data_IF_606910880500
#
_entry.id   IF_606910880500
#
_cell.length_a   1.000
_cell.length_b   1.000
_cell.length_c   1.000
_cell.angle_alpha   90.00
_cell.angle_beta   90.00
_cell.angle_gamma   90.00
#
_symmetry.space_group_name_H-M   'P 1'
#
loop_
_entity.id
_entity.type
_entity.pdbx_description
1 polymer ?
#
# COMPACT_ATOMS: atom_id res chain seq x y z
N UNK A 1 -17.24 -31.66 25.05
CA UNK A 1 -18.46 -30.62 26.10
C UNK A 1 -18.34 -29.43 25.79
N UNK A 2 -19.61 -29.07 24.84
CA UNK A 2 -19.98 -27.66 24.38
C UNK A 2 -20.13 -26.85 25.84
N UNK A 3 -18.83 -26.07 26.22
CA UNK A 3 -18.76 -25.32 26.98
C UNK A 3 -19.62 -23.62 26.24
N UNK A 4 -20.50 -23.51 26.75
CA UNK A 4 -21.94 -22.28 26.42
C UNK A 4 -20.75 -21.10 26.03
N UNK A 5 -20.72 -19.74 25.20
CA UNK A 5 -20.43 -18.70 24.92
C UNK A 5 -20.27 -18.22 26.18
N UNK A 6 -19.34 -17.95 26.66
CA UNK A 6 -19.52 -16.32 27.73
C UNK A 6 -20.07 -15.38 27.73
N UNK A 7 -21.09 -14.59 28.00
CA UNK A 7 -22.31 -13.59 27.59
C UNK A 7 -21.07 -12.37 28.14
N UNK A 8 -21.27 -11.62 27.40
CA UNK A 8 -21.17 -10.23 27.38
C UNK A 8 -22.26 -9.09 28.24
N UNK A 9 -21.86 -8.42 29.34
CA UNK A 9 -22.99 -7.42 29.60
C UNK A 9 -22.37 -6.00 29.14
N UNK A 10 -23.08 -5.51 28.23
CA UNK A 10 -22.80 -3.95 27.78
C UNK A 10 -23.01 -3.17 29.45
N UNK A 11 -22.28 -2.22 29.73
CA UNK A 11 -22.46 -1.31 30.75
C UNK A 11 -21.77 0.09 30.58
N UNK A 12 -21.83 1.60 31.27
CA UNK A 12 -21.52 2.45 31.40
C UNK A 12 -20.99 2.19 32.18
N UNK A 13 -19.59 2.46 32.22
CA UNK A 13 -18.55 2.53 33.47
C UNK A 13 -17.55 4.25 32.92
N UNK A 14 -17.32 4.02 34.75
CA UNK A 14 -16.57 5.51 34.68
C UNK A 14 -15.00 5.27 34.24
N UNK A 15 -14.20 6.02 33.23
CA UNK A 15 -13.35 5.98 32.53
C UNK A 15 -11.94 5.87 33.46
N UNK A 16 -12.15 6.41 35.18
CA UNK A 16 -11.15 6.18 35.78
C UNK A 16 -11.14 4.94 36.73
N UNK A 17 -12.21 4.29 36.57
CA UNK A 17 -12.32 2.78 36.94
C UNK A 17 -11.30 2.04 36.22
N UNK A 18 -11.16 1.98 35.41
CA UNK A 18 -10.67 1.15 34.34
C UNK A 18 -8.93 1.10 34.56
N UNK A 19 -8.83 -0.23 34.88
CA UNK A 19 -7.48 -0.37 35.64
C UNK A 19 -6.46 -0.71 34.17
N UNK A 20 -5.72 -0.57 33.48
CA UNK A 20 -4.40 -1.48 32.78
C UNK A 20 -3.64 -2.48 33.74
N UNK A 21 -3.65 -3.47 33.47
CA UNK A 21 -2.89 -4.84 33.60
C UNK A 21 -1.60 -4.17 33.07
N UNK A 22 -0.41 -5.22 33.48
CA UNK A 22 0.54 -5.48 33.11
C UNK A 22 0.15 -5.82 31.42
N UNK A 23 0.90 -5.23 30.20
CA UNK A 23 0.93 -5.19 29.05
C UNK A 23 1.76 -5.66 28.18
N UNK A 24 2.09 -6.81 27.13
CA UNK A 24 3.77 -6.69 26.12
C UNK A 24 3.93 -5.94 25.36
N UNK A 25 2.91 -5.10 24.71
CA UNK A 25 2.45 -4.30 23.77
C UNK A 25 2.81 -2.70 24.79
N UNK A 26 3.62 -2.16 24.81
CA UNK A 26 3.50 -0.27 25.58
C UNK A 26 3.11 0.58 24.70
N UNK A 27 4.13 0.80 23.67
CA UNK A 27 4.21 1.65 22.32
C UNK A 27 2.65 1.71 21.64
N UNK A 28 1.97 2.55 22.84
CA UNK A 28 0.91 2.92 21.84
C UNK A 28 0.94 3.81 20.51
N UNK A 29 1.79 4.38 19.97
CA UNK A 29 2.32 4.62 18.73
C UNK A 29 1.28 5.98 18.47
N UNK A 30 1.10 6.87 17.86
CA UNK A 30 0.43 7.74 17.26
C UNK A 30 -1.12 7.40 17.39
N UNK A 31 -1.37 8.51 18.44
CA UNK A 31 -2.94 8.58 18.65
C UNK A 31 -3.84 9.84 18.21
N UNK A 32 -3.57 10.29 17.63
CA UNK A 32 -3.94 11.59 16.99
C UNK A 32 -5.25 11.65 16.20
N UNK A 33 -4.60 10.50 15.14
CA UNK A 33 -6.25 10.22 14.40
C UNK A 33 -7.17 9.15 14.98
N UNK A 34 -6.68 8.33 15.84
CA UNK A 34 -7.88 8.09 16.62
C UNK A 34 -8.48 8.59 17.93
N UNK A 35 -7.98 9.73 18.24
CA UNK A 35 -8.99 10.80 19.17
C UNK A 35 -9.67 11.40 18.18
N UNK A 36 -9.16 12.00 17.14
CA UNK A 36 -10.17 12.54 16.22
C UNK A 36 -11.46 11.67 15.34
N UNK A 37 -11.51 10.40 15.36
CA UNK A 37 -12.31 9.72 14.70
C UNK A 37 -13.10 9.42 15.87
N UNK A 38 -12.91 9.32 17.30
CA UNK A 38 -13.73 8.88 18.36
C UNK A 38 -14.49 10.30 18.57
N UNK A 39 -13.63 11.73 18.65
CA UNK A 39 -14.19 12.84 18.39
C UNK A 39 -15.52 13.16 17.89
N UNK A 40 -15.17 12.76 16.27
CA UNK A 40 -16.48 12.73 15.44
C UNK A 40 -17.36 12.02 15.31
N UNK A 41 -16.88 10.84 15.51
CA UNK A 41 -17.91 9.50 15.08
C UNK A 41 -18.19 8.86 16.61
N UNK A 42 -17.87 9.36 17.66
CA UNK A 42 -18.06 8.34 18.91
C UNK A 42 -16.86 7.11 19.10
N UNK A 43 -17.27 6.38 20.12
CA UNK A 43 -16.59 5.25 20.28
C UNK A 43 -17.10 4.12 19.78
N UNK A 44 -17.10 3.64 18.33
CA UNK A 44 -17.06 2.84 17.12
C UNK A 44 -17.30 1.06 17.68
N UNK A 45 -15.88 1.06 18.36
CA UNK A 45 -16.02 -0.46 18.87
C UNK A 45 -15.61 -0.31 20.78
N UNK A 46 -16.59 -0.78 21.48
CA UNK A 46 -16.74 -0.48 22.91
C UNK A 46 -15.28 -1.56 23.35
N UNK A 47 -14.66 -0.89 24.54
CA UNK A 47 -13.87 -1.57 25.05
C UNK A 47 -14.10 -3.02 26.25
N UNK A 48 -13.00 -3.88 25.89
CA UNK A 48 -13.58 -5.06 26.79
C UNK A 48 -12.69 -5.21 28.06
N UNK A 49 -13.26 -5.58 29.12
CA UNK A 49 -13.04 -5.44 30.64
C UNK A 49 -13.40 -6.56 31.25
N UNK A 50 -12.47 -6.86 32.50
CA UNK A 50 -13.04 -7.47 33.29
C UNK A 50 -13.91 -7.37 34.21
N UNK A 51 -14.93 -8.43 35.11
CA UNK A 51 -15.90 -8.08 36.03
C UNK A 51 -15.19 -7.11 37.21
N UNK A 52 -13.99 -6.81 36.94
CA UNK A 52 -13.34 -6.06 38.71
C UNK A 52 -12.47 -4.79 37.68
N UNK A 53 -12.81 -4.38 36.31
CA UNK A 53 -12.79 -3.12 35.64
C UNK A 53 -10.84 -3.54 35.17
N UNK A 54 -9.92 -5.01 35.07
CA UNK A 54 -9.50 -4.86 34.38
C UNK A 54 -9.38 -4.45 32.77
N UNK A 55 -8.33 -4.11 32.27
CA UNK A 55 -8.79 -3.79 30.82
C UNK A 55 -8.40 -5.07 30.13
N UNK A 56 -8.81 -5.94 29.09
CA UNK A 56 -8.49 -7.21 28.45
C UNK A 56 -8.01 -6.21 27.12
N UNK A 57 -9.26 -5.77 26.24
CA UNK A 57 -8.57 -5.47 24.66
C UNK A 57 -9.22 -4.18 24.48
N UNK A 58 -8.49 -3.11 23.71
CA UNK A 58 -9.16 -1.65 23.18
C UNK A 58 -7.77 -0.52 24.62
N UNK A 59 -6.55 -1.23 24.32
CA UNK A 59 -5.93 0.01 25.08
C UNK A 59 -5.43 1.35 24.28
N UNK A 60 -5.62 1.19 22.91
CA UNK A 60 -5.31 2.46 22.34
C UNK A 60 -6.73 3.39 22.33
N UNK A 61 -7.59 2.48 22.55
CA UNK A 61 -9.02 3.44 22.38
C UNK A 61 -9.36 3.74 24.26
N UNK A 62 -8.88 3.11 24.90
CA UNK A 62 -9.12 3.94 26.42
C UNK A 62 -8.34 5.15 26.38
N UNK A 63 -6.53 5.15 25.82
CA UNK A 63 -5.83 6.11 25.78
C UNK A 63 -6.35 7.15 25.35
N UNK A 64 -7.28 7.14 24.13
CA UNK A 64 -7.56 8.22 23.29
C UNK A 64 -9.07 8.92 23.83
N UNK A 65 -9.62 8.09 24.47
CA UNK A 65 -10.73 8.24 25.39
C UNK A 65 -10.17 9.36 26.85
N UNK A 66 -9.13 8.95 27.65
CA UNK A 66 -8.38 9.73 28.36
C UNK A 66 -8.21 10.97 28.04
N UNK A 67 -7.45 11.43 26.90
CA UNK A 67 -7.13 12.37 25.86
C UNK A 67 -8.16 13.41 25.73
N UNK A 68 -9.34 12.70 25.26
CA UNK A 68 -10.61 13.36 25.36
C UNK A 68 -11.24 13.86 26.30
N UNK A 69 -11.31 13.39 27.46
CA UNK A 69 -11.40 13.71 28.77
C UNK A 69 -13.24 13.06 29.20
N UNK A 70 -13.21 12.19 28.60
CA UNK A 70 -14.49 11.40 28.43
C UNK A 70 -14.70 11.05 29.71
N UNK A 71 -15.65 11.05 31.18
CA UNK A 71 -15.98 10.70 32.07
C UNK A 71 -16.60 9.27 32.15
N UNK A 72 -17.20 8.63 31.11
CA UNK A 72 -17.61 7.21 31.19
C UNK A 72 -17.75 7.07 29.87
N UNK A 73 -17.87 5.67 29.54
CA UNK A 73 -17.68 4.68 28.47
C UNK A 73 -18.32 3.29 28.20
N UNK A 74 -18.79 3.10 27.14
CA UNK A 74 -19.41 1.70 27.34
C UNK A 74 -18.41 0.49 27.16
N UNK A 75 -18.70 -0.16 28.02
CA UNK A 75 -17.65 -1.18 28.19
C UNK A 75 -18.42 -2.38 27.73
N UNK A 76 -17.74 -3.74 27.12
CA UNK A 76 -17.90 -4.96 27.47
C UNK A 76 -17.27 -5.66 28.83
N UNK A 77 -18.43 -5.98 29.56
CA UNK A 77 -17.42 -7.29 30.74
C UNK A 77 -18.22 -8.32 30.38
N UNK A 78 -16.75 -9.35 29.98
CA UNK A 78 -16.39 -10.96 30.12
C UNK A 78 -16.19 -11.46 31.50
N UNK A 79 -17.48 -12.11 31.33
CA UNK A 79 -18.00 -13.15 32.52
C UNK A 79 -16.86 -14.12 32.88
N UNK A 80 -15.95 -14.73 33.46
CA UNK A 80 -15.10 -15.85 33.22
C UNK A 80 -13.63 -16.02 32.74
N UNK A 81 -13.41 -14.73 32.44
CA UNK A 81 -12.14 -14.29 32.30
C UNK A 81 -11.45 -14.02 33.46
N UNK A 82 -11.43 -14.66 34.27
CA UNK A 82 -10.60 -14.83 35.72
C UNK A 82 -9.06 -14.67 35.60
N UNK A 83 -8.59 -15.28 34.88
CA UNK A 83 -7.46 -15.74 35.32
C UNK A 83 -6.85 -15.02 33.81
N UNK A 84 -5.37 -14.53 34.37
CA UNK A 84 -3.90 -13.76 33.08
C UNK A 84 -3.98 -14.22 32.07
N UNK A 85 -3.87 -16.05 31.45
CA UNK A 85 -3.77 -16.77 30.59
C UNK A 85 -5.09 -16.21 29.67
N UNK A 86 -6.81 -16.32 30.41
CA UNK A 86 -7.43 -15.93 29.38
C UNK A 86 -7.45 -14.57 28.85
N UNK A 87 -7.37 -13.87 29.90
CA UNK A 87 -6.58 -12.53 29.27
C UNK A 87 -6.08 -11.68 28.35
N UNK A 88 -4.75 -12.80 28.27
CA UNK A 88 -3.44 -12.43 27.34
C UNK A 88 -4.20 -13.19 25.89
N UNK A 89 -4.90 -14.63 26.47
CA UNK A 89 -5.29 -15.53 25.22
C UNK A 89 -6.22 -14.57 24.04
N UNK A 90 -7.46 -13.65 24.50
CA UNK A 90 -8.36 -12.28 24.54
C UNK A 90 -7.46 -11.39 23.75
N UNK A 91 -6.59 -11.23 24.28
CA UNK A 91 -5.62 -10.02 23.62
C UNK A 91 -4.83 -10.27 22.37
N UNK A 92 -4.50 -11.64 22.39
CA UNK A 92 -3.59 -11.95 20.91
C UNK A 92 -4.63 -12.72 19.66
N UNK A 93 -5.78 -13.02 20.62
CA UNK A 93 -6.72 -13.66 19.57
C UNK A 93 -8.02 -12.66 18.44
N UNK A 94 -8.01 -11.25 19.47
CA UNK A 94 -8.36 -9.71 18.76
C UNK A 94 -7.11 -9.32 17.84
N UNK A 95 -5.71 -9.78 17.79
CA UNK A 95 -4.64 -9.11 17.19
C UNK A 95 -4.47 -9.65 15.91
N UNK A 96 -4.37 -11.23 16.19
CA UNK A 96 -3.99 -12.43 15.44
C UNK A 96 -5.31 -12.62 14.25
N UNK A 97 -6.50 -12.70 14.79
CA UNK A 97 -8.23 -13.18 13.70
C UNK A 97 -8.07 -12.10 13.07
N UNK A 98 -7.14 -11.14 12.81
CA UNK A 98 -7.63 -9.65 12.33
C UNK A 98 -7.41 -10.19 10.53
N UNK A 99 -8.60 -10.83 9.91
CA UNK A 99 -8.23 -10.87 8.38
C UNK A 99 -7.57 -9.33 7.66
N UNK A 100 -6.57 -9.20 6.92
CA UNK A 100 -6.34 -7.76 6.33
C UNK A 100 -7.12 -8.31 4.90
N UNK A 101 -7.31 -6.67 4.70
CA UNK A 101 -8.42 -6.46 3.60
C UNK A 101 -6.98 -7.37 2.19
N UNK A 102 -7.62 -7.84 1.26
CA UNK A 102 -7.04 -8.44 0.45
C UNK A 102 -6.84 -7.13 -0.87
N UNK A 103 -5.91 -7.00 -1.50
CA UNK A 103 -5.42 -6.24 -2.75
C UNK A 103 -6.75 -5.63 -3.59
N UNK A 104 -7.83 -6.43 -4.28
CA UNK A 104 -8.74 -6.28 -4.62
C UNK A 104 -9.83 -5.37 -3.74
N UNK A 105 -10.12 -6.00 -2.25
CA UNK A 105 -10.98 -5.36 -1.75
C UNK A 105 -10.36 -3.92 -1.03
N UNK A 106 -8.85 -3.49 -0.89
CA UNK A 106 -8.60 -2.44 -1.08
C UNK A 106 -8.49 -1.46 -1.61
N UNK A 107 -8.24 -2.13 -3.01
CA UNK A 107 -8.64 -1.00 -4.47
C UNK A 107 -10.14 -1.02 -4.60
N UNK A 108 -11.01 -1.44 -4.14
CA UNK A 108 -12.49 -1.38 -3.94
C UNK A 108 -12.67 -0.17 -2.97
N UNK A 109 -12.51 -0.14 -2.19
CA UNK A 109 -12.88 0.59 -0.71
C UNK A 109 -12.05 2.02 -1.50
N UNK A 110 -11.02 1.84 -1.85
CA UNK A 110 -10.02 3.01 -2.24
C UNK A 110 -10.63 4.19 -3.20
N UNK A 111 -11.78 3.65 -4.82
CA UNK A 111 -11.98 4.04 -5.43
C UNK A 111 -13.58 4.30 -4.43
N UNK A 112 -14.26 3.96 -4.01
CA UNK A 112 -15.19 4.80 -3.50
C UNK A 112 -14.87 6.06 -2.54
N UNK A 113 -13.65 5.71 -1.83
CA UNK A 113 -13.08 6.65 -0.67
C UNK A 113 -12.93 8.12 -1.83
N UNK A 114 -12.15 7.67 -2.34
CA UNK A 114 -11.41 8.94 -3.77
C UNK A 114 -12.85 9.75 -4.32
N UNK A 115 -13.68 8.61 -4.44
CA UNK A 115 -15.04 9.64 -4.92
C UNK A 115 -15.47 10.48 -3.92
N UNK A 116 -15.95 9.76 -3.20
CA UNK A 116 -16.35 10.72 -1.86
C UNK A 116 -15.86 12.03 -1.30
N UNK A 117 -13.79 11.47 -1.40
CA UNK A 117 -13.44 12.99 -0.89
C UNK A 117 -13.44 13.97 -1.94
N UNK A 118 -13.51 13.41 -3.19
CA UNK A 118 -13.60 14.42 -3.98
C UNK A 118 -14.84 15.18 -4.18
N UNK A 119 -15.88 14.62 -3.44
CA UNK A 119 -17.22 15.11 -3.84
C UNK A 119 -17.27 16.33 -2.30
N UNK A 120 -17.20 15.99 -1.90
CA UNK A 120 -16.73 16.22 -0.78
C UNK A 120 -15.69 17.78 -0.63
N UNK A 121 -14.55 17.77 -1.41
CA UNK A 121 -13.79 18.96 -1.67
C UNK A 121 -14.61 19.68 -2.90
N UNK A 122 -15.40 19.09 -3.76
CA UNK A 122 -15.93 19.96 -4.96
C UNK A 122 -17.15 20.80 -3.85
N UNK A 123 -17.73 20.16 -3.13
CA UNK A 123 -19.05 20.81 -2.04
C UNK A 123 -18.40 22.31 -1.53
N UNK A 124 -17.24 21.67 -0.64
CA UNK A 124 -16.13 22.85 -0.25
C UNK A 124 -16.07 23.93 -0.88
N UNK A 125 -15.36 23.51 -2.04
CA UNK A 125 -14.88 24.67 -3.00
C UNK A 125 -16.01 25.98 -3.42
N UNK A 126 -17.25 24.94 -4.13
CA UNK A 126 -18.50 25.38 -4.22
C UNK A 126 -18.49 26.43 -2.76
N UNK A 127 -19.05 26.31 -1.97
CA UNK A 127 -19.46 26.85 -0.86
C UNK A 127 -18.39 27.93 -0.50
N UNK A 128 -16.97 28.05 -0.66
CA UNK A 128 -16.08 29.18 -0.60
C UNK A 128 -16.28 30.39 -1.24
N UNK A 129 -16.53 29.24 -2.86
CA UNK A 129 -16.48 30.80 -4.24
C UNK A 129 -17.79 31.63 -4.11
N UNK A 130 -19.06 30.98 -3.25
CA UNK A 130 -20.10 32.04 -3.51
C UNK A 130 -19.86 33.16 -2.14
N UNK A 131 -18.59 33.15 -1.06
CA UNK A 131 -18.19 33.79 0.11
C UNK A 131 -16.91 35.03 -0.38
N UNK A 132 -16.63 35.38 -1.66
CA UNK A 132 -16.07 36.39 -1.95
C UNK A 132 -16.52 37.67 -2.05
N UNK A 133 -17.35 38.04 -1.46
CA UNK A 133 -18.03 39.69 -1.39
C UNK A 133 -18.11 39.59 -0.24
N UNK A 134 -17.10 40.79 0.82
CA UNK A 134 -17.99 41.15 1.75
C UNK A 134 -16.86 41.42 3.13
N UNK A 135 -16.02 42.32 2.75
CA UNK A 135 -15.13 42.94 4.09
C UNK A 135 -13.95 41.80 4.46
N UNK A 136 -12.88 42.78 3.36
CA UNK A 136 -11.82 42.73 4.13
C UNK A 136 -11.41 43.44 4.89
N UNK A 137 -11.47 42.39 6.39
CA UNK A 137 -11.17 43.29 7.87
C UNK A 137 -9.94 42.30 8.62
N UNK A 138 -8.69 42.99 8.42
CA UNK A 138 -7.65 42.74 9.44
C UNK A 138 -7.89 41.69 10.37
N UNK A 139 -7.50 40.35 10.02
CA UNK A 139 -7.16 39.43 11.56
C UNK A 139 -6.78 38.18 11.39
N UNK A 140 -5.57 37.77 11.72
CA UNK A 140 -4.41 36.86 11.47
C UNK A 140 -4.70 35.70 10.92
N UNK A 141 -3.79 35.01 9.88
CA UNK A 141 -3.67 33.77 9.54
C UNK A 141 -3.59 33.16 10.94
N UNK A 142 -4.44 32.55 11.32
CA UNK A 142 -4.38 31.65 12.63
C UNK A 142 -4.29 30.37 11.88
N UNK A 143 -2.78 29.99 12.08
CA UNK A 143 -2.13 28.75 11.89
C UNK A 143 -2.87 27.33 12.69
N UNK A 144 -4.16 27.61 12.54
CA UNK A 144 -4.73 26.04 12.72
C UNK A 144 -5.14 25.56 11.81
N UNK A 145 -4.78 24.91 10.70
CA UNK A 145 -4.63 24.21 9.59
C UNK A 145 -5.06 22.95 10.49
N UNK A 146 -6.75 22.25 10.36
CA UNK A 146 -6.70 21.08 11.15
C UNK A 146 -6.18 20.48 10.14
N UNK A 147 -5.63 19.24 10.15
CA UNK A 147 -5.03 18.14 9.11
C UNK A 147 -5.52 17.61 7.89
N UNK A 148 -6.96 17.67 7.54
CA UNK A 148 -7.26 17.40 6.75
C UNK A 148 -7.97 18.94 5.64
N UNK A 149 -7.25 20.20 5.70
CA UNK A 149 -6.90 20.74 4.81
C UNK A 149 -6.33 20.52 3.72
N UNK A 150 -6.62 19.56 3.03
CA UNK A 150 -6.66 19.03 2.25
C UNK A 150 -6.02 19.80 0.95
N UNK A 151 -5.41 20.42 -0.20
CA UNK A 151 -5.57 21.31 -1.22
C UNK A 151 -6.28 20.36 -2.30
N UNK A 152 -7.04 20.90 -2.97
CA UNK A 152 -7.78 20.23 -4.38
C UNK A 152 -6.39 19.13 -5.27
N UNK A 153 -6.66 17.90 -5.08
CA UNK A 153 -6.01 17.37 -5.93
C UNK A 153 -5.25 16.36 -4.84
N UNK A 154 -5.60 16.22 -3.38
CA UNK A 154 -4.65 15.21 -2.55
C UNK A 154 -5.42 13.66 -2.26
N UNK A 155 -7.17 13.87 -2.97
CA UNK A 155 -8.00 13.03 -2.28
C UNK A 155 -7.41 11.41 -2.63
N UNK A 156 -6.87 11.19 -3.71
CA UNK A 156 -5.98 10.00 -4.08
C UNK A 156 -4.85 9.73 -3.10
N UNK A 157 -4.18 10.71 -2.72
CA UNK A 157 -3.00 10.11 -1.74
C UNK A 157 -3.77 9.92 -0.30
N UNK A 158 -5.24 10.87 -0.03
CA UNK A 158 -5.07 10.83 1.22
C UNK A 158 -6.66 9.24 1.50
N UNK A 159 -7.56 8.83 0.33
CA UNK A 159 -7.66 7.88 -0.23
C UNK A 159 -6.98 6.32 0.34
N UNK A 160 -5.73 6.35 -0.71
CA UNK A 160 -5.06 5.25 -0.59
C UNK A 160 -4.10 5.51 1.08
N UNK A 161 -3.93 6.66 1.50
CA UNK A 161 -3.84 6.34 3.10
C UNK A 161 -4.53 5.76 3.76
N UNK A 162 -5.96 6.25 3.92
CA UNK A 162 -6.79 5.34 4.84
C UNK A 162 -6.78 3.99 4.57
N UNK A 163 -7.08 3.88 3.35
CA UNK A 163 -7.57 2.40 3.01
C UNK A 163 -6.00 1.27 3.34
N UNK A 164 -5.05 1.90 3.01
CA UNK A 164 -3.33 1.21 3.40
C UNK A 164 -2.38 1.20 4.32
N UNK A 165 -2.86 2.43 4.75
CA UNK A 165 -1.89 3.14 5.92
C UNK A 165 -0.63 3.94 5.23
N UNK A 166 -0.87 4.33 3.99
CA UNK A 166 0.73 4.69 3.34
C UNK A 166 -0.25 5.18 1.83
N UNK A 167 0.61 6.29 1.30
CA UNK A 167 0.27 6.68 -0.19
C UNK A 167 0.06 5.50 -1.28
N UNK A 168 -0.07 4.60 -1.23
CA UNK A 168 0.02 3.75 -2.18
C UNK A 168 -1.47 3.67 -3.42
N UNK A 169 -1.45 4.42 -3.55
CA UNK A 169 -2.13 5.53 -4.77
C UNK A 169 -2.37 4.45 -6.10
N UNK A 170 -0.64 4.52 -7.15
CA UNK A 170 -0.63 3.75 -8.36
C UNK A 170 -0.71 2.52 -8.04
N UNK A 171 -0.77 1.62 -7.16
CA UNK A 171 -0.76 0.57 -6.96
C UNK A 171 -2.57 0.06 -7.10
N UNK A 172 -3.57 1.06 -6.14
CA UNK A 172 -4.68 0.47 -6.58
C UNK A 172 -5.56 1.43 -7.02
N UNK A 173 -4.47 2.12 -8.66
CA UNK A 173 -5.08 2.73 -9.75
C UNK A 173 -4.83 1.53 -10.61
N UNK A 174 -3.87 0.89 -10.45
CA UNK A 174 -3.42 -0.30 -11.79
C UNK A 174 -4.18 -1.71 -11.30
N UNK A 175 -4.58 -1.81 -10.29
CA UNK A 175 -5.58 -2.95 -9.77
C UNK A 175 -7.25 -2.16 -10.51
N UNK A 176 -7.26 -1.11 -10.34
CA UNK A 176 -8.81 -0.76 -10.95
C UNK A 176 -8.67 -0.98 -12.53
N UNK A 177 -7.55 0.04 -13.14
CA UNK A 177 -7.82 -0.27 -14.40
C UNK A 177 -7.47 -1.55 -15.15
N UNK A 178 -6.96 -2.53 -14.24
CA UNK A 178 -6.99 -3.79 -14.76
C UNK A 178 -8.22 -4.35 -14.16
N UNK A 179 -9.53 -4.14 -13.04
CA UNK A 179 -10.59 -4.65 -13.30
C UNK A 179 -11.44 -3.73 -14.48
N UNK A 180 -11.75 -2.56 -14.43
CA UNK A 180 -11.86 -1.81 -15.47
C UNK A 180 -11.94 -2.10 -17.24
N UNK A 181 -10.93 -2.93 -17.90
CA UNK A 181 -10.31 -3.45 -18.76
C UNK A 181 -11.75 -4.67 -18.60
N UNK A 182 -10.92 -5.44 -17.45
CA UNK A 182 -11.67 -6.86 -17.82
C UNK A 182 -12.90 -6.66 -17.71
N UNK A 183 -13.58 -5.47 -17.60
CA UNK A 183 -15.67 -5.16 -17.64
C UNK A 183 -15.86 -4.48 -18.82
N UNK A 184 -15.12 -3.95 -19.18
CA UNK A 184 -15.33 -3.00 -20.58
C UNK A 184 -15.72 -3.69 -22.01
N UNK A 185 -16.84 -4.20 -22.39
CA UNK A 185 -17.04 -4.65 -23.63
C UNK A 185 -16.39 -4.06 -24.35
N UNK A 186 -16.33 -2.73 -24.97
CA UNK A 186 -16.16 -2.11 -26.09
C UNK A 186 -14.51 -2.22 -26.15
N UNK A 187 -13.25 -3.08 -25.37
CA UNK A 187 -12.19 -3.29 -25.46
C UNK A 187 -12.21 -4.71 -26.49
N UNK A 188 -11.37 -5.13 -26.79
CA UNK A 188 -10.77 -6.23 -27.86
C UNK A 188 -10.84 -7.26 -26.71
N UNK A 189 -11.50 -8.50 -27.03
CA UNK A 189 -12.03 -9.75 -26.38
C UNK A 189 -10.23 -10.84 -25.58
N UNK A 190 -9.16 -10.19 -26.50
CA UNK A 190 -7.49 -10.18 -25.94
C UNK A 190 -7.43 -10.08 -24.89
N UNK A 191 -7.91 -8.41 -24.91
CA UNK A 191 -7.12 -7.49 -24.00
C UNK A 191 -8.49 -7.74 -22.73
N UNK A 192 -9.59 -7.92 -22.65
CA UNK A 192 -10.47 -8.21 -21.64
C UNK A 192 -10.06 -9.81 -20.72
N UNK A 193 -10.01 -10.79 -21.72
CA UNK A 193 -9.21 -11.76 -21.36
C UNK A 193 -8.34 -11.90 -20.65
N UNK A 194 -6.78 -11.16 -21.50
CA UNK A 194 -6.09 -11.12 -20.13
C UNK A 194 -5.90 -10.43 -18.90
N UNK A 195 -6.86 -9.10 -19.20
CA UNK A 195 -7.00 -8.23 -17.94
C UNK A 195 -7.66 -9.49 -16.52
N UNK A 196 -9.17 -10.20 -17.28
CA UNK A 196 -9.46 -10.92 -16.13
C UNK A 196 -8.19 -11.84 -15.49
N UNK A 197 -7.59 -12.58 -16.10
CA UNK A 197 -6.43 -13.48 -16.14
C UNK A 197 -5.79 -12.88 -14.99
N UNK A 198 -5.06 -11.79 -15.23
CA UNK A 198 -4.30 -10.77 -14.23
C UNK A 198 -4.86 -10.83 -13.05
N UNK A 199 -5.92 -9.70 -12.98
CA UNK A 199 -7.16 -10.05 -12.01
C UNK A 199 -7.15 -11.13 -10.81
N UNK A 200 -7.06 -12.55 -11.35
CA UNK A 200 -7.19 -13.56 -11.21
C UNK A 200 -5.96 -13.93 -10.00
N UNK A 201 -4.97 -13.76 -11.12
CA UNK A 201 -3.34 -14.06 -10.49
C UNK A 201 -3.34 -12.71 -9.29
N UNK A 202 -3.61 -11.70 -8.56
CA UNK A 202 -3.64 -10.48 -8.00
C UNK A 202 -4.30 -11.44 -7.44
N UNK A 203 -5.57 -11.76 -7.12
CA UNK A 203 -6.58 -12.50 -6.44
C UNK A 203 -5.84 -13.80 -5.72
N UNK A 204 -4.82 -14.04 -6.36
CA UNK A 204 -4.15 -15.25 -5.86
C UNK A 204 -2.51 -14.89 -5.14
N UNK A 205 -2.32 -13.68 -5.02
CA UNK A 205 -1.64 -13.49 -4.26
C UNK A 205 -0.16 -12.69 -5.17
N UNK A 206 -0.53 -12.71 -6.53
CA UNK A 206 0.50 -12.28 -7.69
C UNK A 206 0.85 -10.63 -6.92
N UNK A 207 2.10 -10.54 -8.02
CA UNK A 207 2.50 -8.76 -8.07
C UNK A 207 1.50 -8.03 -8.86
N UNK A 208 1.30 -7.21 -8.32
CA UNK A 208 0.38 -5.94 -9.14
C UNK A 208 0.77 -5.45 -10.57
N UNK A 209 2.51 -5.00 -9.89
CA UNK A 209 3.06 -4.62 -11.39
C UNK A 209 3.53 -5.30 -12.51
N UNK A 210 3.64 -6.21 -12.32
CA UNK A 210 4.03 -7.16 -13.42
C UNK A 210 2.62 -7.38 -14.46
N UNK A 211 1.43 -7.91 -13.32
CA UNK A 211 0.47 -8.10 -14.07
C UNK A 211 -0.29 -6.62 -14.98
N UNK A 212 0.50 -5.47 -14.21
CA UNK A 212 0.23 -4.00 -15.29
C UNK A 212 0.74 -4.24 -16.34
N UNK A 213 2.07 -5.08 -16.66
CA UNK A 213 2.89 -4.65 -17.39
C UNK A 213 2.28 -5.44 -18.76
N UNK A 214 2.09 -6.87 -18.12
CA UNK A 214 1.29 -7.51 -19.00
C UNK A 214 0.16 -7.17 -19.81
N UNK A 215 -0.83 -6.48 -19.24
CA UNK A 215 -1.33 -6.15 -20.04
C UNK A 215 -1.49 -4.73 -20.99
N UNK A 216 -0.22 -3.54 -20.39
CA UNK A 216 -0.49 -2.68 -21.31
C UNK A 216 0.60 -3.13 -22.85
N UNK A 217 1.51 -4.44 -22.62
CA UNK A 217 1.84 -5.50 -23.74
C UNK A 217 0.74 -5.99 -24.26
N UNK A 218 -0.21 -6.41 -23.93
CA UNK A 218 -1.70 -6.75 -24.62
C UNK A 218 -2.61 -5.59 -25.63
N UNK A 219 -2.18 -4.60 -24.80
CA UNK A 219 -3.02 -3.23 -25.47
C UNK A 219 -2.41 -3.07 -26.21
N UNK A 220 -0.78 -3.21 -26.36
CA UNK A 220 0.06 -2.60 -27.62
C UNK A 220 -0.20 -3.29 -28.98
N UNK A 221 -0.43 -5.02 -27.95
CA UNK A 221 -0.47 -5.99 -29.41
C UNK A 221 -1.82 -5.84 -30.01
N UNK A 222 -3.08 -5.24 -29.42
CA UNK A 222 -4.42 -5.30 -29.79
C UNK A 222 -4.29 -3.86 -31.03
N UNK A 223 -3.43 -2.39 -30.42
CA UNK A 223 -3.28 -1.91 -30.75
C UNK A 223 -2.74 -2.00 -32.75
N UNK A 224 -1.64 -2.90 -32.56
CA UNK A 224 -0.63 -3.18 -33.61
C UNK A 224 -1.94 -3.95 -34.79
N UNK A 225 -2.75 -5.08 -33.82
CA UNK A 225 -3.65 -5.92 -34.62
C UNK A 225 -4.90 -4.96 -35.59
N UNK A 226 -4.89 -3.95 -34.52
CA UNK A 226 -6.32 -3.03 -35.42
C UNK A 226 -5.87 -2.22 -36.48
N UNK A 227 -4.30 -1.33 -36.31
CA UNK A 227 -3.91 -1.23 -37.35
C UNK A 227 -3.43 -2.20 -38.51
N UNK A 228 -3.24 -3.26 -38.43
CA UNK A 228 -2.72 -4.41 -38.97
C UNK A 228 -3.80 -4.67 -39.83
N UNK A 229 -5.33 -4.53 -39.14
CA UNK A 229 -6.61 -4.75 -40.22
C UNK A 229 -7.36 -3.41 -40.54
N UNK A 230 -7.22 -2.82 -40.37
CA UNK A 230 -7.63 -1.39 -41.14
C UNK A 230 -7.39 -0.87 -42.53
N UNK A 231 -8.14 -1.79 -43.33
CA UNK A 231 -7.98 -1.22 -44.78
C UNK A 231 -8.07 -0.09 -45.35
N UNK A 232 -8.03 1.22 -44.26
CA UNK A 232 -8.18 2.37 -44.72
C UNK A 232 -6.49 2.85 -44.48
N UNK A 233 -5.86 1.87 -43.89
CA UNK A 233 -4.36 2.19 -43.59
C UNK A 233 -3.34 1.99 -44.93
N UNK A 234 -2.44 2.29 -45.50
CA UNK A 234 -1.67 2.15 -46.36
C UNK A 234 -1.00 0.36 -46.09
N UNK A 235 -1.17 -0.21 -47.34
CA UNK A 235 -0.21 -1.38 -47.52
C UNK A 235 0.92 -1.70 -46.23
N UNK A 236 1.98 -0.90 -46.93
CA UNK A 236 3.26 -0.94 -46.10
C UNK A 236 3.29 -0.96 -44.11
N UNK A 237 2.05 -0.01 -43.59
CA UNK A 237 1.76 0.40 -42.73
C UNK A 237 1.04 -0.95 -41.92
N UNK A 238 0.57 -1.06 -42.27
CA UNK A 238 -0.62 -3.02 -42.09
C UNK A 238 0.53 -3.77 -42.03
N UNK A 239 1.44 -4.26 -43.10
CA UNK A 239 2.17 -4.75 -43.19
C UNK A 239 3.65 -5.21 -41.86
N UNK A 240 4.16 -3.96 -41.51
CA UNK A 240 4.93 -3.32 -40.39
C UNK A 240 4.19 -3.70 -39.43
N UNK A 241 2.84 -3.25 -39.19
CA UNK A 241 2.39 -3.47 -37.82
C UNK A 241 2.11 -5.29 -37.04
N UNK A 242 1.27 -5.69 -38.56
CA UNK A 242 1.82 -7.42 -38.32
C UNK A 242 3.15 -7.88 -38.20
N UNK A 243 3.93 -7.70 -38.75
CA UNK A 243 5.65 -7.85 -38.29
C UNK A 243 5.98 -7.33 -37.09
N UNK A 244 5.86 -6.21 -36.41
CA UNK A 244 5.86 -6.05 -34.93
C UNK A 244 5.21 -6.79 -33.81
N UNK A 245 3.56 -6.57 -34.26
CA UNK A 245 2.72 -7.69 -33.31
C UNK A 245 3.51 -9.06 -33.33
N UNK A 246 4.38 -9.55 -34.26
CA UNK A 246 5.26 -10.84 -34.21
C UNK A 246 6.05 -10.89 -33.47
N UNK A 247 6.68 -10.06 -33.52
CA UNK A 247 7.96 -9.89 -32.79
C UNK A 247 7.89 -9.78 -31.50
N UNK A 248 6.78 -9.00 -31.19
CA UNK A 248 6.58 -9.02 -29.18
C UNK A 248 5.67 -10.24 -29.19
N UNK A 249 5.52 -10.63 -29.77
CA UNK A 249 4.82 -12.29 -29.22
C UNK A 249 5.72 -13.24 -28.57
N UNK A 250 6.50 -13.35 -30.17
CA UNK A 250 7.91 -13.98 -29.89
C UNK A 250 8.76 -13.52 -28.27
N UNK A 251 9.09 -12.22 -28.36
CA UNK A 251 9.92 -11.99 -27.48
C UNK A 251 8.86 -12.25 -26.07
N UNK A 252 7.58 -12.38 -26.02
CA UNK A 252 6.90 -12.79 -24.94
C UNK A 252 6.88 -14.06 -24.50
N UNK A 253 6.87 -15.33 -25.65
CA UNK A 253 7.14 -16.62 -25.74
C UNK A 253 8.51 -16.83 -25.48
N UNK A 254 9.73 -16.42 -25.68
CA UNK A 254 10.44 -16.34 -25.33
C UNK A 254 11.22 -15.96 -23.79
N UNK A 255 10.38 -14.85 -23.81
CA UNK A 255 10.45 -14.31 -22.05
C UNK A 255 9.64 -15.40 -21.13
N UNK A 256 9.12 -16.30 -21.66
CA UNK A 256 8.53 -17.35 -20.80
C UNK A 256 8.83 -18.46 -20.82
N UNK A 257 9.75 -19.15 -21.78
CA UNK A 257 9.96 -20.23 -21.85
C UNK A 257 11.67 -19.98 -20.89
N UNK A 258 12.30 -18.84 -20.33
CA UNK A 258 13.16 -18.44 -19.93
C UNK A 258 13.12 -18.44 -18.40
N UNK A 259 11.35 -17.67 -17.73
CA UNK A 259 10.85 -18.18 -16.70
C UNK A 259 10.63 -19.53 -16.07
N UNK A 260 10.01 -20.16 -17.55
CA UNK A 260 9.96 -21.51 -16.70
C UNK A 260 10.78 -22.25 -16.52
N UNK A 261 12.20 -21.93 -17.27
CA UNK A 261 13.55 -22.95 -17.19
C UNK A 261 14.02 -22.28 -15.34
N UNK A 262 13.89 -20.73 -15.31
CA UNK A 262 14.49 -20.32 -14.14
C UNK A 262 13.54 -20.76 -13.01
N UNK A 263 12.00 -21.25 -13.01
CA UNK A 263 11.49 -21.72 -11.81
C UNK A 263 11.66 -23.01 -11.77
N UNK A 264 11.69 -23.85 -12.72
CA UNK A 264 12.29 -25.29 -12.81
C UNK A 264 13.60 -25.05 -12.08
N UNK A 265 14.70 -24.41 -11.98
CA UNK A 265 15.66 -24.88 -11.18
C UNK A 265 16.13 -24.20 -10.30
N UNK A 266 15.14 -23.14 -10.04
CA UNK A 266 14.73 -22.74 -8.57
C UNK A 266 13.82 -23.87 -7.73
N UNK A 267 13.11 -24.77 -8.03
CA UNK A 267 12.31 -25.53 -7.51
C UNK A 267 13.28 -26.38 -7.04
N UNK A 268 14.18 -27.30 -7.90
CA UNK A 268 15.14 -28.05 -7.87
C UNK A 268 16.17 -28.12 -6.94
N UNK A 269 16.64 -26.68 -6.99
CA UNK A 269 17.59 -25.92 -5.65
C UNK A 269 17.22 -26.38 -4.60
N UNK A 270 15.44 -25.51 -4.01
CA UNK A 270 14.78 -25.82 -3.30
C UNK A 270 14.88 -27.27 -2.66
N UNK A 271 14.51 -28.29 -3.84
CA UNK A 271 14.65 -29.48 -3.20
C UNK A 271 15.62 -30.09 -2.84
N UNK A 272 16.62 -29.66 -3.29
CA UNK A 272 18.46 -30.12 -2.97
C UNK A 272 18.67 -29.50 -2.02
N UNK A 273 18.64 -28.55 -1.24
CA UNK A 273 18.39 -27.84 0.00
C UNK A 273 17.69 -28.39 0.67
N UNK A 274 16.64 -28.53 0.99
CA UNK A 274 15.82 -29.65 2.16
C UNK A 274 16.28 -30.92 2.31
N UNK A 275 17.08 -31.44 1.03
CA UNK A 275 17.57 -33.08 1.14
C UNK A 275 18.94 -32.75 2.27
N UNK A 276 19.58 -32.21 1.58
CA UNK A 276 21.06 -31.42 2.17
C UNK A 276 20.61 -31.43 3.78
N UNK A 277 19.62 -30.63 3.87
CA UNK A 277 19.58 -29.82 5.52
C UNK A 277 18.65 -31.01 6.29
N UNK A 278 18.43 -32.08 5.95
CA UNK A 278 17.53 -33.49 7.16
C UNK A 278 17.11 -32.90 7.48
N UNK A 279 16.01 -32.10 8.13
CA UNK A 279 14.68 -31.94 8.28
C UNK A 279 13.62 -30.64 7.65
N UNK A 280 12.64 -31.24 8.08
CA UNK A 280 11.09 -30.71 7.82
C UNK A 280 11.33 -29.05 7.37
N UNK A 281 11.33 -28.45 6.10
CA UNK A 281 11.09 -27.36 5.88
C UNK A 281 10.50 -26.60 7.06
N UNK A 282 11.17 -25.28 7.45
CA UNK A 282 10.47 -24.22 7.88
C UNK A 282 10.44 -23.27 6.73
N UNK A 283 9.84 -22.45 7.04
CA UNK A 283 9.32 -21.61 5.93
C UNK A 283 10.76 -20.31 5.79
N UNK A 284 11.61 -19.96 5.27
CA UNK A 284 12.56 -18.94 5.36
C UNK A 284 12.15 -17.59 5.56
N UNK A 285 12.64 -16.83 6.35
CA UNK A 285 12.60 -15.44 6.42
C UNK A 285 13.07 -15.04 5.05
N UNK A 286 12.50 -13.91 4.44
CA UNK A 286 12.75 -12.93 3.23
C UNK A 286 13.79 -12.30 3.32
N UNK A 287 15.30 -13.25 2.89
CA UNK A 287 16.58 -12.49 2.42
C UNK A 287 16.46 -12.01 1.19
N UNK A 288 17.22 -10.57 0.94
CA UNK A 288 17.74 -10.12 -0.34
C UNK A 288 18.26 -11.19 -1.12
N UNK A 289 17.72 -11.27 -2.58
CA UNK A 289 18.88 -11.95 -3.42
C UNK A 289 20.13 -11.25 -3.98
N UNK A 290 20.78 -12.49 -3.68
CA UNK A 290 22.29 -11.99 -4.03
C UNK A 290 22.95 -11.78 -5.46
N UNK A 291 23.44 -11.00 -5.88
CA UNK A 291 24.57 -10.90 -7.09
C UNK A 291 24.74 -11.79 -8.34
N UNK A 292 23.92 -11.24 -9.52
CA UNK A 292 24.28 -11.74 -10.82
C UNK A 292 25.51 -10.13 -11.29
N UNK A 293 26.37 -10.48 -12.42
CA UNK A 293 26.36 -9.09 -12.97
C UNK A 293 25.23 -8.29 -13.39
N UNK A 294 25.40 -6.88 -13.60
CA UNK A 294 24.01 -5.79 -13.46
C UNK A 294 23.75 -6.08 -14.65
N UNK A 295 23.17 -6.35 -15.44
CA UNK A 295 22.18 -5.88 -16.25
C UNK A 295 22.06 -4.53 -17.15
N UNK A 296 22.01 -3.83 -18.05
CA UNK A 296 21.80 -2.55 -17.67
C UNK A 296 20.59 -2.15 -18.25
N UNK A 297 19.65 -1.75 -17.42
CA UNK A 297 18.16 -1.28 -17.47
C UNK A 297 17.92 0.12 -18.88
N UNK A 298 16.73 -0.24 -18.98
CA UNK A 298 16.85 1.02 -20.35
C UNK A 298 16.51 2.34 -19.17
N UNK A 299 17.52 3.10 -20.29
CA UNK A 299 17.02 4.85 -19.30
C UNK A 299 15.21 5.17 -19.27
N UNK A 300 14.33 4.73 -19.95
CA UNK A 300 12.64 5.01 -19.29
C UNK A 300 12.92 4.05 -17.73
N UNK A 301 13.74 3.02 -17.53
CA UNK A 301 13.60 2.75 -16.19
C UNK A 301 14.27 3.51 -14.79
N UNK A 302 15.53 3.91 -15.65
CA UNK A 302 16.10 5.27 -14.58
C UNK A 302 15.28 6.40 -14.85
N UNK A 303 14.31 7.01 -15.51
CA UNK A 303 13.96 7.80 -15.11
C UNK A 303 12.56 8.34 -14.27
N UNK A 304 11.86 7.04 -14.73
CA UNK A 304 11.23 6.58 -13.53
C UNK A 304 11.78 6.05 -12.23
N UNK A 305 12.37 5.14 -12.29
CA UNK A 305 13.21 5.41 -10.53
C UNK A 305 13.28 6.69 -9.85
N UNK A 306 13.35 7.92 -10.80
CA UNK A 306 14.10 9.26 -10.16
C UNK A 306 12.58 9.79 -9.34
N UNK A 307 11.60 9.50 -10.39
CA UNK A 307 10.30 10.06 -9.88
C UNK A 307 10.09 9.35 -8.68
N UNK A 308 9.82 7.92 -8.52
CA UNK A 308 9.67 7.23 -7.13
C UNK A 308 10.75 7.61 -6.02
N UNK A 309 12.13 8.26 -6.07
CA UNK A 309 12.77 8.64 -5.58
C UNK A 309 12.85 10.40 -4.92
N UNK A 310 11.97 10.59 -5.60
CA UNK A 310 11.22 12.16 -5.25
C UNK A 310 11.25 12.58 -4.25
N UNK A 311 11.81 13.69 -3.49
CA UNK A 311 11.33 13.56 -1.48
C UNK A 311 11.64 12.87 -0.67
N UNK A 312 12.03 11.52 -1.34
CA UNK A 312 11.54 10.64 0.09
C UNK A 312 12.00 10.63 1.40
N UNK A 313 13.35 11.74 1.09
CA UNK A 313 14.11 11.97 2.55
C UNK A 313 13.38 12.74 3.51
N UNK A 314 12.20 13.45 3.17
CA UNK A 314 11.09 14.75 3.51
C UNK A 314 10.33 13.64 4.54
N UNK A 315 10.12 12.18 4.16
CA UNK A 315 9.45 11.67 4.99
C UNK A 315 9.85 10.84 6.36
N UNK A 316 11.43 10.87 6.16
CA UNK A 316 11.65 10.22 7.63
C UNK A 316 12.40 11.13 8.55
N UNK A 317 12.64 11.08 9.62
CA UNK A 317 13.48 11.38 10.68
C UNK A 317 14.62 11.32 10.95
N UNK A 318 15.71 11.83 10.68
CA UNK A 318 17.00 11.15 10.63
C UNK A 318 17.85 10.69 11.79
N UNK A 319 17.05 10.89 13.04
CA UNK A 319 17.55 10.69 14.30
C UNK A 319 16.86 9.33 14.43
N UNK A 320 15.29 8.99 13.94
CA UNK A 320 14.67 7.94 13.85
C UNK A 320 15.81 6.48 13.28
N UNK A 321 15.82 7.21 12.22
CA UNK A 321 16.57 6.24 11.43
C UNK A 321 17.91 5.76 11.65
N UNK A 322 18.45 6.22 12.12
CA UNK A 322 19.87 6.33 12.93
C UNK A 322 19.86 5.49 13.91
N UNK A 323 18.70 5.31 14.30
CA UNK A 323 19.12 4.63 15.88
C UNK A 323 17.75 2.85 15.56
N UNK A 324 17.55 3.21 14.45
CA UNK A 324 16.16 2.15 13.97
C UNK A 324 17.03 0.99 13.69
N UNK A 325 17.65 1.35 12.17
CA UNK A 325 18.23 0.39 11.09
C UNK A 325 19.33 -0.21 12.36
N UNK A 326 19.56 -1.53 11.69
CA UNK A 326 20.80 -2.49 12.21
C UNK A 326 22.33 -2.13 11.32
N UNK A 327 23.30 -2.74 11.94
CA UNK A 327 24.51 -2.12 11.53
C UNK A 327 24.67 -2.65 9.79
N UNK A 328 24.00 -3.81 9.80
CA UNK A 328 23.88 -4.49 8.59
C UNK A 328 22.75 -3.22 7.36
N UNK A 329 21.96 -3.06 7.72
CA UNK A 329 20.61 -2.39 7.12
C UNK A 329 21.21 -0.90 6.76
N UNK A 330 22.14 -0.05 8.12
CA UNK A 330 23.16 1.09 8.24
C UNK A 330 24.36 1.12 6.93
N UNK A 331 25.05 -0.31 6.80
CA UNK A 331 26.06 -0.12 5.61
C UNK A 331 25.37 -0.67 4.04
N UNK A 332 24.26 -0.77 4.24
CA UNK A 332 23.62 -1.04 3.09
C UNK A 332 23.22 0.07 2.59
N UNK A 333 22.39 1.09 3.41
CA UNK A 333 21.73 2.74 2.97
C UNK A 333 23.43 3.60 2.66
N UNK A 334 24.39 3.80 3.48
CA UNK A 334 25.43 4.53 3.34
C UNK A 334 26.10 3.59 2.11
N UNK A 335 25.99 2.35 1.30
CA UNK A 335 26.73 1.84 0.25
C UNK A 335 25.83 2.78 -1.01
N UNK A 336 24.71 2.71 -0.65
CA UNK A 336 23.07 3.16 -2.02
C UNK A 336 23.57 4.28 -1.95
N UNK A 337 23.98 5.42 -1.36
CA UNK A 337 23.98 6.56 -0.90
C UNK A 337 25.50 6.95 -1.80
N UNK A 338 26.61 6.27 -1.40
CA UNK A 338 27.89 6.57 -2.02
C UNK A 338 27.76 6.17 -3.42
N UNK A 339 26.92 5.24 -3.90
CA UNK A 339 27.05 4.97 -5.28
C UNK A 339 26.37 5.35 -5.99
N UNK A 340 25.33 6.13 -5.35
CA UNK A 340 24.66 7.07 -5.88
C UNK A 340 25.09 8.32 -6.60
N UNK A 341 26.01 9.22 -5.99
CA UNK A 341 26.37 10.32 -5.51
C UNK A 341 27.54 10.38 -6.65
N UNK A 342 28.36 8.71 -6.26
CA UNK A 342 29.47 8.77 -7.56
C UNK A 342 29.17 8.79 -9.18
N UNK A 343 28.23 8.07 -9.26
CA UNK A 343 27.16 8.02 -10.72
C UNK A 343 26.72 9.40 -11.10
N UNK A 344 26.21 9.89 -9.60
CA UNK A 344 25.59 10.95 -10.51
C UNK A 344 26.97 12.38 -10.49
N UNK A 345 28.05 12.31 -10.15
CA UNK A 345 29.25 13.06 -10.27
C UNK A 345 29.83 12.77 -11.69
N UNK A 346 29.63 11.15 -11.99
CA UNK A 346 30.48 10.74 -13.01
C UNK A 346 29.23 11.45 -14.64
N UNK A 347 27.83 10.82 -14.12
CA UNK A 347 26.87 11.55 -15.47
C UNK A 347 26.97 13.50 -15.84
N UNK A 348 27.59 13.90 -14.46
CA UNK A 348 27.43 15.58 -14.27
C UNK A 348 28.59 15.83 -15.41
N UNK A 349 29.47 15.36 -14.84
CA UNK A 349 31.11 15.32 -16.10
C UNK A 349 30.99 15.04 -17.65
N UNK A 350 30.14 13.74 -17.54
CA UNK A 350 29.62 13.49 -18.90
C UNK A 350 29.25 14.51 -19.87
N UNK A 351 27.55 15.02 -18.68
CA UNK A 351 27.52 16.20 -19.27
C UNK A 351 28.10 17.31 -20.01
N UNK A 352 28.93 17.64 -19.10
CA UNK A 352 29.94 19.07 -19.28
C UNK A 352 30.87 18.74 -20.39
N UNK A 353 31.46 17.68 -20.54
CA UNK A 353 32.16 17.07 -21.58
C UNK A 353 31.55 17.13 -23.18
N UNK A 354 30.18 17.26 -22.79
CA UNK A 354 29.44 16.85 -24.12
C UNK A 354 28.88 18.64 -24.83
N UNK A 355 28.62 19.32 -24.02
CA UNK A 355 28.57 20.52 -23.72
C UNK A 355 29.92 21.22 -24.34
N UNK A 356 31.15 20.86 -23.94
CA UNK A 356 32.19 21.99 -24.56
C UNK A 356 32.74 21.16 -25.60
N UNK A 357 32.42 19.61 -26.53
CA UNK A 357 32.42 19.78 -27.65
C UNK A 357 31.44 19.58 -28.63
N UNK A 358 30.22 20.60 -28.56
CA UNK A 358 29.68 21.31 -29.26
C UNK A 358 29.58 22.02 -29.06
N UNK A 359 29.95 23.04 -28.14
CA UNK A 359 30.68 24.68 -28.54
C UNK A 359 32.22 24.51 -29.35
#
# INVERSE_FOLDING_TARGET
MSTAPAGHIELERTVDSITVGRRHRHDLGDLAPLVESIRRGGLLQPITITLDGHLICGARRLAAIRQLGWKSVNVWVRAGVSDRLGQLLAEQDDNLLHKPLTQLEAAALYRELKTLLAEDAAGRQEATRFHASGEAGESGAANLAAPFLTPTGEARAQAARMVTGRASYTTLERIGRLEDLAADESQPEAVRQRAAEEVERIKAGGKVYPSHLRINTELSLAELDELAADVAQPAELRDLARVEAAAVRDAEQEAKTAEMEALAQAALARVKAAKAAGRKAKRPALTAVETGEPVPFPLTVFTATWDDMTDWWAHYDPAEVASALTEEQWARFEHAVTGTVAFADAARSARHSRTEHIA
#
